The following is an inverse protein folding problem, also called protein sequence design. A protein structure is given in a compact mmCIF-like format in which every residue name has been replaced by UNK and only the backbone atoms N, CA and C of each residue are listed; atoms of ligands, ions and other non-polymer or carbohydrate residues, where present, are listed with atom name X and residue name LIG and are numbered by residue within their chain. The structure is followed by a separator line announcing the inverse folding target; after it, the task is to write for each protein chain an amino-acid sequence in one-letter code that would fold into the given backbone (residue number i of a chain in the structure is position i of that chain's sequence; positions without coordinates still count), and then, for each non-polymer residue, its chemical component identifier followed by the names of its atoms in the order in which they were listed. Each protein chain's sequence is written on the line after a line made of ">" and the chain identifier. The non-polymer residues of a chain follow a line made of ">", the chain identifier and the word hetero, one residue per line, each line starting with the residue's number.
data_IF_414976933829
#
_entry.id   IF_414976933829
#
_cell.length_a   1.000
_cell.length_b   1.000
_cell.length_c   1.000
_cell.angle_alpha   90.00
_cell.angle_beta   90.00
_cell.angle_gamma   90.00
#
_symmetry.space_group_name_H-M   'P 1'
#
loop_
_entity.id
_entity.type
_entity.pdbx_description
1 polymer ?
#
# COMPACT_ATOMS: atom_id res chain seq x y z
N UNK A 1 5.43 3.37 -11.59
CA UNK A 1 4.62 4.03 -10.59
C UNK A 1 5.58 4.42 -9.83
N UNK A 2 5.79 6.04 -9.01
CA UNK A 2 6.52 6.31 -7.60
C UNK A 2 5.04 5.69 -6.20
N UNK A 3 5.77 5.58 -5.09
CA UNK A 3 4.78 5.61 -4.58
C UNK A 3 5.20 6.25 -3.31
N UNK A 4 4.07 7.37 -2.48
CA UNK A 4 4.37 8.29 -1.43
C UNK A 4 3.52 8.10 -0.19
N UNK A 5 3.41 8.35 0.72
CA UNK A 5 3.17 8.18 1.76
C UNK A 5 2.50 9.89 2.06
N UNK A 6 1.40 10.34 2.48
CA UNK A 6 0.70 12.06 2.56
C UNK A 6 0.85 11.98 3.91
N UNK A 7 0.88 10.42 4.83
CA UNK A 7 0.20 10.72 5.93
C UNK A 7 1.33 10.94 7.19
N UNK A 8 1.46 11.09 8.27
CA UNK A 8 2.78 10.75 9.50
C UNK A 8 1.84 9.99 10.54
N UNK A 9 0.30 9.41 10.13
CA UNK A 9 -0.23 8.54 10.84
C UNK A 9 -0.01 7.14 10.00
N UNK A 10 -0.28 6.91 8.94
CA UNK A 10 0.92 5.85 7.93
C UNK A 10 1.76 5.25 8.48
N UNK A 11 3.03 6.02 8.76
CA UNK A 11 4.43 5.99 9.07
C UNK A 11 3.77 5.58 10.09
N UNK A 12 3.65 6.23 11.64
CA UNK A 12 3.51 5.91 12.97
C UNK A 12 3.25 4.24 12.72
N UNK A 13 1.63 3.91 12.33
CA UNK A 13 1.12 2.56 12.42
C UNK A 13 2.31 1.47 11.51
N UNK A 14 2.96 1.83 10.61
CA UNK A 14 4.03 1.20 10.02
C UNK A 14 5.04 0.92 10.83
N UNK A 15 5.75 1.97 12.13
CA UNK A 15 6.59 2.12 12.53
C UNK A 15 6.20 1.21 14.35
N UNK A 16 5.20 1.57 14.47
CA UNK A 16 4.60 0.40 16.02
C UNK A 16 4.07 -0.46 15.55
N UNK A 17 4.58 -1.09 14.39
CA UNK A 17 4.49 -2.66 14.03
C UNK A 17 5.28 -3.60 13.38
N UNK A 18 6.42 -2.70 13.58
CA UNK A 18 7.83 -2.69 12.53
C UNK A 18 7.84 -3.79 11.71
N UNK A 19 6.66 -3.01 10.80
CA UNK A 19 6.35 -2.66 8.95
C UNK A 19 7.36 -2.70 7.87
N UNK A 20 7.80 -1.21 8.28
CA UNK A 20 9.04 -0.40 7.88
C UNK A 20 9.54 -1.25 6.56
N UNK A 21 9.87 -1.94 6.84
CA UNK A 21 10.84 -2.87 6.17
C UNK A 21 10.66 -3.56 4.95
N UNK A 22 9.42 -4.24 5.45
CA UNK A 22 8.37 -5.31 4.32
C UNK A 22 7.60 -4.30 3.55
N UNK A 23 6.97 -2.70 4.20
CA UNK A 23 6.29 -1.95 3.22
C UNK A 23 7.71 -1.37 2.49
N UNK A 24 9.07 -1.94 2.50
CA UNK A 24 9.83 -0.53 1.59
C UNK A 24 9.82 -1.41 0.75
N UNK A 25 10.51 -3.40 0.88
CA UNK A 25 9.91 -3.99 -0.24
C UNK A 25 9.00 -4.04 -1.27
N UNK A 26 7.53 -3.71 -0.72
CA UNK A 26 6.50 -3.79 -1.36
C UNK A 26 6.75 -2.67 -2.22
N UNK A 27 7.22 -1.34 -1.93
CA UNK A 27 7.71 -0.06 -2.98
C UNK A 27 7.67 -0.63 -4.00
N UNK A 28 9.22 -0.94 -3.76
CA UNK A 28 10.09 -1.24 -4.13
C UNK A 28 9.45 -2.21 -5.55
N UNK A 29 8.96 -3.32 -5.67
CA UNK A 29 8.44 -3.99 -6.17
C UNK A 29 7.32 -3.49 -7.22
N UNK A 30 6.52 -2.38 -6.66
CA UNK A 30 5.47 -1.56 -7.56
C UNK A 30 6.65 -0.92 -8.23
N UNK A 31 7.52 -0.05 -7.92
CA UNK A 31 8.08 0.80 -8.91
C UNK A 31 8.65 -0.31 -10.22
N UNK A 32 8.97 -1.30 -10.02
CA UNK A 32 9.84 -2.25 -10.98
C UNK A 32 8.49 -2.79 -11.19
N UNK A 33 7.53 -2.20 -11.39
CA UNK A 33 5.86 -3.31 -12.15
C UNK A 33 5.84 -4.76 -11.91
N UNK A 34 6.48 -4.87 -11.08
CA UNK A 34 5.99 -6.28 -10.05
C UNK A 34 4.66 -6.50 -9.60
N UNK A 35 3.68 -6.06 -9.93
CA UNK A 35 2.40 -5.80 -8.99
C UNK A 35 2.03 -7.27 -8.70
N UNK A 36 2.32 -8.24 -9.63
CA UNK A 36 1.74 -10.14 -8.76
C UNK A 36 2.43 -10.06 -7.62
N UNK A 37 3.65 -9.64 -7.41
CA UNK A 37 4.79 -10.18 -5.93
C UNK A 37 3.60 -9.05 -4.91
N UNK A 38 3.35 -8.53 -5.13
CA UNK A 38 2.27 -7.34 -3.97
C UNK A 38 1.09 -7.70 -3.75
N UNK A 39 0.71 -8.15 -4.68
CA UNK A 39 -1.06 -8.26 -5.09
C UNK A 39 -1.80 -7.15 -5.63
N UNK A 40 -0.68 -6.27 -6.01
CA UNK A 40 -1.76 -5.24 -6.67
C UNK A 40 -3.20 -5.22 -6.83
N UNK A 41 -3.96 -5.09 -6.37
CA UNK A 41 -5.43 -4.87 -6.90
C UNK A 41 -6.52 -3.80 -6.45
N UNK A 42 -7.32 -3.34 -7.02
CA UNK A 42 -8.34 -2.34 -7.42
C UNK A 42 -9.17 -2.66 -6.01
N UNK A 43 -9.47 -2.27 -5.04
CA UNK A 43 -10.09 -2.20 -4.06
C UNK A 43 -11.61 -2.07 -4.13
N UNK A 44 -12.69 -3.51 -3.66
CA UNK A 44 -14.51 -2.47 -3.75
C UNK A 44 -14.69 -2.11 -3.17
N UNK A 45 -15.82 -0.88 -3.01
CA UNK A 45 -16.38 -1.06 -4.22
C UNK A 45 -15.73 -0.04 -5.43
N UNK A 46 -16.00 -0.48 -6.55
CA UNK A 46 -14.63 -0.20 -7.85
C UNK A 46 -15.07 1.56 -7.83
N UNK A 47 -16.11 1.93 -7.84
CA UNK A 47 -16.26 3.56 -8.05
C UNK A 47 -15.55 4.33 -7.28
N UNK A 48 -15.23 3.65 -6.09
CA UNK A 48 -13.74 4.96 -5.07
C UNK A 48 -12.82 5.18 -5.77
N UNK A 49 -12.22 4.22 -6.93
CA UNK A 49 -11.06 4.08 -7.35
C UNK A 49 -9.73 3.75 -6.65
N UNK A 50 -10.23 3.28 -5.16
CA UNK A 50 -9.31 2.68 -4.45
C UNK A 50 -8.23 1.45 -5.16
N UNK A 51 -6.87 1.46 -4.40
CA UNK A 51 -6.22 0.34 -4.85
C UNK A 51 -5.44 -0.21 -3.70
N UNK A 52 -5.19 -1.71 -3.61
CA UNK A 52 -4.41 -1.79 -2.47
C UNK A 52 -3.16 -2.56 -2.84
N UNK A 53 -2.48 -3.08 -2.14
CA UNK A 53 -1.29 -3.96 -2.12
C UNK A 53 -0.99 -4.39 -0.59
N UNK A 54 -0.52 -5.81 -0.85
CA UNK A 54 0.07 -6.06 0.33
C UNK A 54 1.10 -6.00 0.88
N UNK A 55 1.05 -6.06 1.74
CA UNK A 55 2.77 -5.77 2.89
C UNK A 55 3.31 -7.08 3.23
N UNK A 56 2.51 -7.58 3.98
CA UNK A 56 2.10 -9.11 4.37
C UNK A 56 0.92 -9.76 4.51
N UNK A 57 1.26 -11.15 4.84
CA UNK A 57 -0.18 -11.78 4.68
C UNK A 57 -1.22 -11.31 5.54
N UNK A 58 -1.08 -10.35 6.37
CA UNK A 58 -1.89 -9.85 7.71
C UNK A 58 -1.92 -8.35 7.03
N UNK A 59 -1.29 -7.46 6.62
CA UNK A 59 -1.71 -6.23 6.25
C UNK A 59 -1.59 -6.14 5.01
N UNK A 60 -2.16 -4.72 4.73
CA UNK A 60 -2.76 -4.17 3.44
C UNK A 60 -2.51 -2.91 3.08
N UNK A 61 -1.69 -2.01 2.30
CA UNK A 61 -1.59 -0.64 1.69
C UNK A 61 -2.71 -0.37 0.76
N UNK A 62 -3.40 0.89 1.60
CA UNK A 62 -4.49 0.96 0.48
C UNK A 62 -3.98 2.48 0.14
N UNK A 63 -4.88 2.70 -0.68
CA UNK A 63 -4.30 4.32 -1.78
C UNK A 63 -5.09 4.60 -3.14
N UNK A 64 -4.64 5.41 -3.22
CA UNK A 64 -5.30 6.16 -4.91
C UNK A 64 -4.51 6.91 -5.81
N UNK A 65 -4.43 6.71 -6.93
CA UNK A 65 -3.61 7.61 -8.37
C UNK A 65 -4.46 8.31 -8.16
N UNK A 66 -2.79 9.47 -7.88
CA UNK A 66 -2.89 10.88 -8.74
C UNK A 66 -1.90 10.88 -9.52
N UNK A 67 -2.80 10.79 -11.04
CA UNK A 67 -1.97 10.70 -12.11
C UNK A 67 -1.23 9.25 -12.43
N UNK A 68 -0.03 9.08 -12.46
CA UNK A 68 0.93 7.94 -12.62
C UNK A 68 1.70 7.46 -10.93
N UNK A 69 0.98 8.71 -10.07
CA UNK A 69 1.61 8.17 -8.64
C UNK A 69 0.88 7.47 -8.16
N UNK A 70 1.38 6.85 -6.81
CA UNK A 70 0.46 6.35 -5.83
C UNK A 70 0.30 6.37 -4.43
N UNK A 71 -0.57 6.81 -4.22
CA UNK A 71 -0.92 7.51 -2.68
C UNK A 71 -1.10 6.33 -1.89
N UNK A 72 -0.24 6.19 -0.66
CA UNK A 72 -1.16 5.66 0.54
C UNK A 72 -1.61 6.47 0.83
N UNK A 73 -2.85 6.37 1.71
CA UNK A 73 -3.63 7.15 2.66
C UNK A 73 -4.01 6.38 3.61
N UNK A 74 -3.66 4.78 3.69
CA UNK A 74 -3.69 4.06 4.79
C UNK A 74 -3.45 2.62 4.97
N UNK A 75 -3.30 2.23 6.27
CA UNK A 75 -2.93 0.65 6.74
C UNK A 75 -4.35 -0.54 7.23
N UNK A 76 -4.71 -1.39 6.64
CA UNK A 76 -6.03 -2.37 6.96
C UNK A 76 -4.73 -4.00 7.61
N UNK A 77 -5.81 -4.04 8.51
CA UNK A 77 -5.64 -5.00 8.55
C UNK A 77 -7.10 -5.67 8.15
N UNK A 78 -6.39 -7.06 7.49
CA UNK A 78 -7.54 -7.81 6.35
C UNK A 78 -7.59 -8.88 7.44
N UNK A 79 -7.15 -9.39 8.45
CA UNK A 79 -7.04 -10.40 8.91
C UNK A 79 -8.15 -10.55 10.63
N UNK A 80 -8.72 -9.13 10.59
CA UNK A 80 -9.40 -9.05 11.96
C UNK A 80 -11.08 -8.67 11.13
#
# INVERSE_FOLDING_TARGET
>A
MNVYELDKQVLDYLQKRNLISRYKKAKEYLKKDQLKAVQFKKRKPYTEGKYYFRITRKYRAIGVFDGEDFIVTDISDHQE
#
